data_IF_788668521094
#
_entry.id   IF_788668521094
#
_cell.length_a   1.000
_cell.length_b   1.000
_cell.length_c   1.000
_cell.angle_alpha   90.00
_cell.angle_beta   90.00
_cell.angle_gamma   90.00
#
_symmetry.space_group_name_H-M   'P 1'
#
loop_
_entity.id
_entity.type
_entity.pdbx_description
1 polymer ?
#
# COMPACT_ATOMS: atom_id res chain seq x y z
N UNK A 1 4.85 -12.04 -21.08
CA UNK A 1 4.51 -10.88 -21.53
C UNK A 1 3.31 -10.11 -20.50
N UNK A 2 3.49 -9.31 -19.97
CA UNK A 2 2.40 -8.39 -19.45
C UNK A 2 1.84 -7.41 -20.09
N UNK A 3 0.82 -7.60 -20.57
CA UNK A 3 -0.02 -6.71 -21.60
C UNK A 3 0.25 -5.29 -20.80
N UNK A 4 0.54 -3.90 -21.11
CA UNK A 4 0.27 -2.61 -20.40
C UNK A 4 -0.72 -2.22 -20.96
N UNK A 5 -2.10 -2.61 -20.24
CA UNK A 5 -3.21 -1.54 -20.43
C UNK A 5 -3.13 0.02 -20.05
N UNK A 6 -3.57 0.94 -20.74
CA UNK A 6 -4.09 1.79 -20.43
C UNK A 6 -4.91 2.01 -19.25
N UNK A 7 -4.49 2.79 -18.50
CA UNK A 7 -5.60 2.94 -17.35
C UNK A 7 -7.08 3.08 -17.68
N UNK A 8 -7.93 4.15 -19.07
CA UNK A 8 -8.78 4.13 -19.42
C UNK A 8 -9.22 3.28 -20.00
N UNK A 9 -8.34 2.13 -20.76
CA UNK A 9 -8.93 1.22 -21.55
C UNK A 9 -9.50 0.23 -20.51
N UNK A 10 -9.47 0.15 -19.18
CA UNK A 10 -9.28 -0.54 -18.17
C UNK A 10 -10.71 -0.10 -17.44
N UNK A 11 -11.00 0.94 -17.58
CA UNK A 11 -11.92 2.11 -16.81
C UNK A 11 -12.14 2.76 -15.56
N UNK A 12 -10.56 2.92 -15.37
CA UNK A 12 -9.90 3.72 -14.28
C UNK A 12 -9.99 5.10 -14.96
N UNK A 13 -10.09 6.29 -13.90
CA UNK A 13 -10.37 7.63 -14.13
C UNK A 13 -9.22 7.89 -13.27
N UNK A 14 -8.57 9.25 -13.17
CA UNK A 14 -7.72 9.88 -12.38
C UNK A 14 -8.55 9.85 -10.94
N UNK A 15 -7.79 9.95 -10.15
CA UNK A 15 -8.56 10.84 -9.05
C UNK A 15 -8.44 12.25 -8.93
N UNK A 16 -7.48 12.67 -9.44
CA UNK A 16 -7.62 14.24 -9.24
C UNK A 16 -8.73 14.81 -9.84
N UNK A 17 -8.85 14.43 -11.47
CA UNK A 17 -10.20 14.47 -12.26
C UNK A 17 -11.38 14.08 -11.53
N UNK A 18 -11.37 13.11 -11.18
CA UNK A 18 -12.83 12.48 -9.91
C UNK A 18 -13.13 13.76 -9.08
N UNK A 19 -11.87 14.19 -8.55
CA UNK A 19 -12.56 14.63 -7.06
C UNK A 19 -12.48 16.31 -7.92
N UNK A 20 -12.23 16.56 -8.94
CA UNK A 20 -12.60 18.06 -9.11
C UNK A 20 -14.41 18.22 -10.02
N UNK A 21 -14.99 17.24 -10.70
CA UNK A 21 -15.88 17.19 -11.26
C UNK A 21 -16.80 16.88 -9.65
N UNK A 22 -16.51 15.68 -9.03
CA UNK A 22 -17.49 16.29 -7.56
C UNK A 22 -17.22 17.46 -7.01
N UNK A 23 -16.06 18.15 -6.79
CA UNK A 23 -16.04 19.75 -6.41
C UNK A 23 -17.62 20.39 -7.18
N UNK A 24 -17.22 20.45 -8.28
CA UNK A 24 -17.93 20.91 -9.30
C UNK A 24 -19.11 20.85 -9.67
N UNK A 25 -19.87 19.27 -8.87
CA UNK A 25 -21.30 18.83 -8.91
C UNK A 25 -21.90 19.24 -7.46
N UNK A 26 -21.31 19.42 -6.56
CA UNK A 26 -21.32 19.77 -5.03
C UNK A 26 -20.42 20.80 -4.66
N UNK A 27 -21.09 21.12 -4.73
CA UNK A 27 -20.14 22.97 -4.37
C UNK A 27 -20.41 23.33 -3.00
N UNK A 28 -21.72 22.89 -2.14
CA UNK A 28 -21.92 23.34 -0.95
C UNK A 28 -21.37 21.96 0.21
N UNK A 29 -20.97 21.12 -1.00
CA UNK A 29 -20.07 20.10 0.52
C UNK A 29 -18.71 20.16 0.94
N UNK A 30 -17.95 20.10 2.08
CA UNK A 30 -16.96 20.58 2.24
C UNK A 30 -16.02 19.31 1.48
N UNK A 31 -14.79 19.79 0.87
CA UNK A 31 -13.70 19.12 0.04
C UNK A 31 -13.35 17.83 1.46
N UNK A 32 -13.23 17.91 2.41
CA UNK A 32 -12.74 17.36 3.65
C UNK A 32 -14.35 16.09 3.71
N UNK A 33 -15.38 16.46 3.40
CA UNK A 33 -16.79 15.34 3.46
C UNK A 33 -16.79 14.50 1.92
N UNK A 34 -15.94 15.28 1.10
CA UNK A 34 -16.14 14.26 -0.28
C UNK A 34 -14.74 13.76 -0.69
N UNK A 35 -13.49 13.58 0.25
CA UNK A 35 -12.34 12.92 0.35
C UNK A 35 -13.10 11.66 1.40
N UNK A 36 -13.60 11.94 2.48
CA UNK A 36 -14.20 11.05 3.32
C UNK A 36 -15.27 10.15 2.61
N UNK A 37 -15.80 10.79 1.67
CA UNK A 37 -16.97 9.23 1.15
C UNK A 37 -16.38 8.88 0.27
N UNK A 38 -15.54 9.65 -0.36
CA UNK A 38 -14.67 8.42 -1.42
C UNK A 38 -13.40 7.51 -1.07
N UNK A 39 -13.13 7.71 -0.15
CA UNK A 39 -12.12 6.89 0.51
C UNK A 39 -13.06 5.51 1.06
N UNK A 40 -14.44 6.17 2.07
CA UNK A 40 -15.50 4.69 2.08
C UNK A 40 -15.72 4.47 0.77
N UNK A 41 -16.22 4.91 -0.17
CA UNK A 41 -16.65 3.68 -1.16
C UNK A 41 -15.55 3.50 -1.91
N UNK A 42 -14.38 3.81 -2.10
CA UNK A 42 -13.40 2.39 -2.31
C UNK A 42 -13.36 1.45 -1.60
N UNK A 43 -13.03 1.50 -0.28
CA UNK A 43 -13.15 0.40 0.73
C UNK A 43 -13.97 -0.40 0.39
N UNK A 44 -15.34 -0.03 -0.23
CA UNK A 44 -16.54 -0.67 0.24
C UNK A 44 -16.18 -1.52 -1.42
N UNK A 45 -15.87 -1.32 -2.58
CA UNK A 45 -15.64 -1.20 -3.54
C UNK A 45 -14.69 -2.39 -3.61
N UNK A 46 -13.88 -2.26 -3.25
CA UNK A 46 -11.81 -3.15 -3.07
C UNK A 46 -12.24 -3.95 -1.81
N UNK A 47 -12.88 -3.77 -0.82
CA UNK A 47 -12.44 -4.76 0.72
C UNK A 47 -11.54 -4.34 1.06
N UNK A 48 -10.89 -3.27 0.44
CA UNK A 48 -9.55 -2.54 1.26
C UNK A 48 -8.42 -3.51 0.63
N UNK A 49 -8.66 -4.09 -0.55
CA UNK A 49 -7.14 -5.09 -1.18
C UNK A 49 -6.74 -3.50 -2.45
N UNK A 50 -5.46 -3.44 -2.10
CA UNK A 50 -4.53 -2.48 -2.85
C UNK A 50 -4.33 -2.76 -4.45
N UNK A 51 -5.39 -2.44 -5.40
CA UNK A 51 -4.89 -3.05 -6.57
C UNK A 51 -3.90 -1.91 -7.61
N UNK A 52 -3.89 -1.09 -7.03
CA UNK A 52 -3.03 0.04 -7.65
C UNK A 52 -1.87 0.99 -7.12
N UNK A 53 -0.82 0.67 -6.84
CA UNK A 53 -0.05 1.45 -5.68
C UNK A 53 1.44 2.14 -6.56
N UNK A 54 1.57 3.15 -5.76
CA UNK A 54 3.15 3.45 -6.13
C UNK A 54 4.07 2.25 -6.50
N UNK A 55 5.13 2.31 -7.14
CA UNK A 55 6.38 0.71 -7.08
C UNK A 55 7.40 1.30 -5.49
N UNK A 56 7.06 2.46 -5.07
CA UNK A 56 7.98 2.36 -3.87
C UNK A 56 7.52 1.54 -2.91
N UNK A 57 5.88 1.82 -2.87
CA UNK A 57 5.84 0.58 -1.89
C UNK A 57 5.87 -1.02 -1.78
N UNK A 58 6.51 -1.44 -2.92
CA UNK A 58 6.80 -2.74 -2.71
C UNK A 58 8.24 -2.84 -1.99
N UNK A 59 9.42 -1.75 -2.94
CA UNK A 59 10.51 -1.79 -1.87
C UNK A 59 10.69 -1.46 -0.74
N UNK A 60 9.80 -0.70 0.05
CA UNK A 60 9.26 -0.11 1.51
C UNK A 60 8.96 -1.33 2.13
N UNK A 61 7.83 -2.16 1.54
CA UNK A 61 7.17 -3.22 1.98
C UNK A 61 8.57 -4.00 2.43
N UNK A 62 9.21 -4.45 0.88
CA UNK A 62 9.90 -5.58 0.96
C UNK A 62 11.19 -5.33 2.43
N UNK A 63 12.11 -4.11 2.62
CA UNK A 63 13.19 -3.55 3.39
C UNK A 63 12.15 -4.09 5.22
N UNK A 64 10.97 -3.89 5.18
CA UNK A 64 10.24 -4.13 6.83
C UNK A 64 10.87 -5.41 7.30
N UNK A 65 9.68 -6.18 6.35
CA UNK A 65 9.88 -7.55 6.21
C UNK A 65 10.97 -8.67 6.31
N UNK A 66 11.97 -7.94 5.67
CA UNK A 66 14.17 -8.81 5.73
C UNK A 66 14.01 -7.81 7.48
N UNK A 67 13.48 -6.83 7.69
CA UNK A 67 14.38 -6.60 9.16
C UNK A 67 13.13 -7.31 10.15
N UNK A 68 12.21 -8.05 10.10
CA UNK A 68 11.25 -8.71 10.33
C UNK A 68 11.77 -10.33 10.15
N UNK A 69 12.22 -10.80 9.42
CA UNK A 69 13.02 -11.79 9.40
C UNK A 69 14.57 -12.16 9.68
N UNK A 70 15.06 -11.00 9.98
CA UNK A 70 16.57 -11.22 10.37
C UNK A 70 16.16 -11.82 12.39
N UNK A 71 16.79 -12.94 12.12
CA UNK A 71 16.03 -13.56 13.69
C UNK A 71 17.22 -12.52 15.07
N UNK A 72 16.50 -11.57 15.47
CA UNK A 72 16.45 -11.02 16.90
C UNK A 72 18.00 -12.34 17.03
N UNK A 73 19.14 -11.30 17.41
CA UNK A 73 20.38 -12.11 17.80
C UNK A 73 20.26 -13.44 18.24
N UNK A 74 21.12 -14.17 17.31
CA UNK A 74 21.82 -15.29 18.03
C UNK A 74 22.66 -15.14 19.09
N UNK A 75 21.57 -15.78 20.28
CA UNK A 75 21.68 -15.99 21.55
C UNK A 75 22.65 -17.25 21.24
N UNK A 76 24.10 -16.55 21.64
CA UNK A 76 25.24 -17.19 22.48
C UNK A 76 24.95 -19.03 22.03
N UNK A 77 25.42 -19.77 21.29
CA UNK A 77 26.53 -20.74 21.51
C UNK A 77 27.54 -20.85 21.85
N UNK A 78 27.27 -20.36 23.52
CA UNK A 78 28.39 -20.35 24.60
C UNK A 78 28.33 -21.87 24.34
N UNK A 79 29.65 -22.42 23.10
CA UNK A 79 29.77 -23.79 23.22
C UNK A 79 30.84 -23.41 24.23
N UNK A 80 30.99 -23.68 25.46
CA UNK A 80 32.13 -23.94 26.62
C UNK A 80 32.98 -25.30 26.34
N UNK A 81 33.59 -25.85 25.50
CA UNK A 81 34.12 -26.55 25.08
C UNK A 81 35.27 -26.72 25.43
N UNK A 82 35.40 -26.61 26.97
CA UNK A 82 37.05 -26.43 27.69
C UNK A 82 37.03 -28.43 28.30
N UNK A 83 37.27 -29.40 27.52
CA UNK A 83 37.66 -30.54 28.07
C UNK A 83 39.11 -30.46 28.04
N UNK A 84 40.04 -30.42 28.81
CA UNK A 84 41.11 -30.68 29.33
C UNK A 84 42.15 -31.83 30.01
N UNK A 85 41.59 -33.25 29.40
CA UNK A 85 42.47 -34.34 29.95
C UNK A 85 43.10 -34.66 31.60
#
# INVERSE_FOLDING_TARGET
MVERFALEDAGYIMYADMIDRLRADFPSVPAWRIDQIVTAEHDAITGGILRIVPAEVESGAAEMLAREAEPRGSEESLSDDGEVA
#
